data_IF_160722877275
#
_entry.id   IF_160722877275
#
_cell.length_a   1.000
_cell.length_b   1.000
_cell.length_c   1.000
_cell.angle_alpha   90.00
_cell.angle_beta   90.00
_cell.angle_gamma   90.00
#
_symmetry.space_group_name_H-M   'P 1'
#
loop_
_entity.id
_entity.type
_entity.pdbx_description
1 polymer ?
#
# COMPACT_ATOMS: atom_id res chain seq x y z
N UNK A 1 9.06 -2.22 5.42
CA UNK A 1 8.26 -2.74 4.27
C UNK A 1 8.84 -3.85 3.92
N UNK A 2 8.10 -5.07 4.05
CA UNK A 2 8.07 -6.39 3.07
C UNK A 2 6.71 -6.69 2.80
N UNK A 3 6.53 -6.73 1.01
CA UNK A 3 5.56 -6.60 0.21
C UNK A 3 5.54 -8.33 0.26
N UNK A 4 4.40 -8.77 0.19
CA UNK A 4 4.25 -10.27 -0.16
C UNK A 4 3.88 -10.55 -1.49
N UNK A 5 4.71 -11.38 -2.35
CA UNK A 5 4.14 -11.17 -3.49
C UNK A 5 3.20 -11.79 -4.11
N UNK A 6 1.94 -12.56 -3.57
CA UNK A 6 1.33 -12.42 -3.65
C UNK A 6 -0.02 -12.14 -4.89
N UNK A 7 0.33 -10.85 -4.99
CA UNK A 7 -0.80 -9.92 -6.01
C UNK A 7 0.19 -9.70 -7.34
N UNK A 8 1.52 -9.88 -7.19
CA UNK A 8 1.96 -9.53 -8.29
C UNK A 8 2.06 -11.34 -8.91
N UNK A 9 2.04 -12.32 -8.66
CA UNK A 9 2.06 -13.86 -9.18
C UNK A 9 0.65 -13.77 -9.76
N UNK A 10 -0.41 -13.08 -9.13
CA UNK A 10 -1.86 -13.72 -9.59
C UNK A 10 -1.93 -12.93 -10.99
N UNK A 11 -1.11 -11.58 -11.18
CA UNK A 11 -1.26 -10.43 -12.17
C UNK A 11 -0.67 -10.79 -13.08
N UNK A 12 0.58 -11.38 -12.98
CA UNK A 12 1.57 -11.74 -14.15
C UNK A 12 0.83 -13.12 -14.62
N UNK A 13 0.46 -14.40 -13.89
CA UNK A 13 0.12 -15.52 -14.32
C UNK A 13 -0.86 -15.16 -14.81
N UNK A 14 -2.43 -14.22 -14.57
CA UNK A 14 -3.47 -13.84 -14.99
C UNK A 14 -3.44 -13.24 -16.05
N UNK A 15 -2.56 -12.54 -17.01
CA UNK A 15 -2.13 -11.30 -17.63
C UNK A 15 -2.88 -10.10 -17.49
N UNK A 16 -3.52 -9.82 -15.86
CA UNK A 16 -4.33 -8.97 -15.59
C UNK A 16 -3.69 -7.49 -15.44
N UNK A 17 -3.93 -7.03 -15.55
CA UNK A 17 -3.47 -5.35 -14.84
C UNK A 17 -3.99 -4.99 -13.43
N UNK A 18 -3.33 -4.37 -12.46
CA UNK A 18 -3.96 -4.06 -11.08
C UNK A 18 -3.60 -2.58 -11.12
N UNK A 19 -4.21 -2.28 -10.34
CA UNK A 19 -4.12 -0.92 -10.07
C UNK A 19 -3.97 -0.80 -8.29
N UNK A 20 -2.43 0.21 -8.01
CA UNK A 20 -2.43 0.33 -6.43
C UNK A 20 -3.42 1.36 -5.84
N UNK A 21 -3.68 1.12 -4.44
CA UNK A 21 -4.59 2.52 -3.79
C UNK A 21 -3.99 2.12 -2.45
N UNK A 22 -3.32 3.92 -1.64
CA UNK A 22 -3.09 3.67 -0.99
C UNK A 22 -3.76 4.41 -0.13
N UNK A 23 -4.32 3.55 0.81
CA UNK A 23 -5.25 4.04 2.50
C UNK A 23 -4.27 4.64 3.70
N UNK A 24 -4.85 5.52 4.01
CA UNK A 24 -3.99 6.12 5.09
C UNK A 24 -5.30 6.11 5.97
N UNK A 25 -4.97 6.32 7.56
CA UNK A 25 -6.04 6.11 8.48
C UNK A 25 -5.11 7.33 9.21
N UNK A 26 -5.72 8.51 9.71
CA UNK A 26 -5.26 9.30 11.06
C UNK A 26 -4.72 8.73 11.96
N UNK A 27 -5.54 8.07 11.90
CA UNK A 27 -5.87 7.18 13.62
C UNK A 27 -5.34 5.59 13.56
N UNK A 28 -4.54 5.31 14.68
CA UNK A 28 -4.52 3.43 14.53
C UNK A 28 -6.31 2.69 15.33
N UNK A 29 -6.73 2.35 14.09
CA UNK A 29 -7.37 1.62 14.27
C UNK A 29 -7.97 0.19 15.14
N UNK A 30 -8.80 -0.46 15.42
CA UNK A 30 -8.58 -1.86 15.90
C UNK A 30 -7.96 -3.01 15.02
N UNK A 31 -6.89 -3.30 15.79
CA UNK A 31 -5.98 -4.19 15.18
C UNK A 31 -5.93 -5.42 15.21
N UNK A 32 -5.33 -6.42 14.84
CA UNK A 32 -5.31 -7.51 15.29
C UNK A 32 -4.14 -7.90 16.53
N UNK A 33 -5.08 -8.12 17.91
CA UNK A 33 -5.07 -8.67 18.87
C UNK A 33 -5.13 -7.62 19.91
N UNK A 34 -5.80 -6.32 19.29
CA UNK A 34 -6.40 -5.25 19.76
C UNK A 34 -7.71 -5.38 20.78
N UNK A 35 -7.91 -5.36 22.13
CA UNK A 35 -9.43 -5.58 23.17
C UNK A 35 -10.03 -4.61 22.21
N UNK A 36 -11.31 -5.23 21.86
CA UNK A 36 -12.47 -4.76 20.68
C UNK A 36 -13.05 -3.72 21.52
N UNK A 37 -12.93 -2.93 22.59
CA UNK A 37 -13.17 -1.92 23.30
C UNK A 37 -12.49 -0.53 23.69
N UNK A 38 -10.99 -1.11 22.94
CA UNK A 38 -10.28 -0.12 22.86
C UNK A 38 -10.19 0.94 21.43
N UNK A 39 -11.05 1.64 21.33
CA UNK A 39 -11.51 2.35 20.33
C UNK A 39 -10.48 3.68 20.04
N UNK A 40 -10.25 4.40 18.92
CA UNK A 40 -9.34 5.61 19.02
C UNK A 40 -9.72 7.01 19.69
N UNK A 41 -9.54 7.68 21.06
CA UNK A 41 -10.16 8.57 21.31
C UNK A 41 -11.00 9.62 20.14
N UNK A 42 -10.03 9.74 19.02
CA UNK A 42 -10.55 10.53 18.14
C UNK A 42 -11.58 9.85 16.71
N UNK A 43 -11.90 10.46 16.37
CA UNK A 43 -12.83 10.59 15.15
C UNK A 43 -11.35 9.78 14.16
N UNK A 44 -11.35 8.58 13.72
CA UNK A 44 -10.30 8.18 12.18
C UNK A 44 -11.20 9.45 10.99
N UNK A 45 -9.84 9.33 10.58
CA UNK A 45 -10.53 10.05 9.41
C UNK A 45 -9.69 8.89 7.69
N UNK A 46 -9.92 8.71 6.80
CA UNK A 46 -9.79 7.52 6.08
C UNK A 46 -9.07 8.73 4.75
N UNK A 47 -8.20 8.53 3.79
CA UNK A 47 -7.82 8.94 2.64
C UNK A 47 -6.88 8.06 1.72
N UNK A 48 -8.37 7.90 0.82
CA UNK A 48 -7.78 6.82 -0.31
C UNK A 48 -7.43 7.42 -1.64
N UNK A 49 -6.44 7.05 -1.71
CA UNK A 49 -5.44 7.66 -2.90
C UNK A 49 -5.66 6.40 -4.34
N UNK A 50 -6.03 6.83 -5.28
CA UNK A 50 -6.28 5.84 -6.19
C UNK A 50 -5.29 5.82 -7.55
N UNK A 51 -4.10 5.04 -7.86
CA UNK A 51 -3.22 5.02 -8.12
C UNK A 51 -3.61 4.66 -9.68
N UNK A 52 -3.06 4.78 -10.62
CA UNK A 52 -2.78 4.71 -11.87
C UNK A 52 -2.74 2.85 -12.48
N UNK A 53 -3.22 2.86 -13.55
CA UNK A 53 -3.63 1.13 -13.94
C UNK A 53 -2.03 0.53 -14.15
N UNK A 54 -1.68 -0.37 -13.33
CA UNK A 54 -0.29 -0.78 -14.01
C UNK A 54 -0.44 -1.78 -14.74
N UNK A 55 0.22 -1.64 -16.36
CA UNK A 55 -0.39 -2.12 -17.03
C UNK A 55 1.01 -3.70 -17.44
N UNK A 56 0.47 -4.73 -16.92
CA UNK A 56 1.11 -5.81 -17.07
C UNK A 56 2.10 -6.49 -18.49
N UNK A 57 1.58 -5.98 -19.60
CA UNK A 57 2.64 -6.14 -20.45
C UNK A 57 3.68 -5.39 -20.53
N UNK A 58 3.85 -4.46 -19.19
CA UNK A 58 5.09 -3.54 -19.66
C UNK A 58 6.33 -4.54 -18.01
N UNK A 59 5.50 -5.67 -18.02
CA UNK A 59 6.82 -6.73 -16.61
C UNK A 59 6.79 -7.74 -17.53
N UNK A 60 5.49 -8.30 -18.22
CA UNK A 60 5.81 -9.82 -18.55
C UNK A 60 4.98 -10.20 -20.16
N UNK A 61 5.66 -10.61 -20.96
CA UNK A 61 5.53 -11.04 -22.02
C UNK A 61 5.67 -12.75 -22.19
N UNK A 62 4.43 -13.56 -22.71
CA UNK A 62 4.47 -14.99 -22.67
C UNK A 62 5.67 -15.62 -23.35
N UNK A 63 6.32 -15.15 -24.41
CA UNK A 63 8.04 -15.43 -24.94
C UNK A 63 8.66 -15.28 -24.58
N UNK A 64 9.16 -13.91 -23.48
CA UNK A 64 10.35 -13.55 -23.31
C UNK A 64 11.01 -13.89 -21.67
N UNK A 65 9.69 -13.93 -20.60
CA UNK A 65 10.08 -13.95 -19.46
C UNK A 65 9.73 -15.35 -18.57
N UNK A 66 10.13 -15.69 -17.45
CA UNK A 66 9.69 -16.54 -16.91
C UNK A 66 8.77 -15.93 -15.53
N UNK A 67 7.66 -16.61 -15.44
CA UNK A 67 6.57 -15.81 -14.75
C UNK A 67 6.76 -15.51 -13.43
N UNK A 68 7.49 -15.99 -12.55
CA UNK A 68 8.31 -16.09 -11.12
C UNK A 68 9.71 -14.34 -11.18
N UNK A 69 10.21 -14.66 -12.63
CA UNK A 69 11.13 -13.20 -12.01
C UNK A 69 10.27 -11.97 -12.56
N UNK A 70 9.05 -12.00 -13.42
CA UNK A 70 8.19 -11.36 -13.99
C UNK A 70 7.27 -10.34 -12.07
N UNK A 71 7.09 -11.17 -11.71
CA UNK A 71 6.05 -11.30 -10.61
C UNK A 71 7.45 -10.88 -9.09
N UNK A 72 8.52 -10.97 -9.26
CA UNK A 72 9.59 -9.97 -8.42
C UNK A 72 9.74 -8.98 -8.98
N UNK A 73 9.93 -8.82 -10.23
CA UNK A 73 10.12 -7.12 -10.90
C UNK A 73 8.64 -6.66 -10.67
N UNK A 74 7.53 -6.75 -10.68
CA UNK A 74 6.14 -6.24 -10.40
C UNK A 74 6.20 -5.90 -9.21
N UNK A 75 6.13 -6.86 -8.28
CA UNK A 75 6.28 -6.68 -6.88
C UNK A 75 7.16 -5.21 -6.48
N UNK A 76 8.66 -5.50 -6.50
CA UNK A 76 9.56 -4.53 -6.48
C UNK A 76 8.68 -3.32 -6.96
N UNK A 77 8.36 -2.75 -8.33
CA UNK A 77 7.64 -1.81 -8.80
C UNK A 77 6.36 -1.06 -7.76
N UNK A 78 5.73 -1.91 -7.56
CA UNK A 78 4.58 -2.01 -6.10
C UNK A 78 4.86 -1.26 -5.52
N UNK A 79 6.20 -2.07 -4.28
CA UNK A 79 6.81 -1.74 -3.26
C UNK A 79 6.82 -0.08 -3.56
N UNK A 80 7.73 0.19 -4.69
CA UNK A 80 8.03 1.64 -4.40
C UNK A 80 7.21 2.79 -4.96
N UNK A 81 6.01 2.61 -4.98
CA UNK A 81 4.52 3.08 -5.99
C UNK A 81 4.35 3.52 -4.19
N UNK A 82 4.12 2.23 -3.46
CA UNK A 82 3.50 2.66 -1.90
C UNK A 82 4.46 3.16 -0.61
N UNK A 83 5.76 3.01 -1.22
CA UNK A 83 6.78 4.08 -0.45
C UNK A 83 6.82 5.92 -0.69
N UNK A 84 6.53 6.05 -2.00
CA UNK A 84 6.58 7.57 -2.51
C UNK A 84 5.27 8.75 -2.16
N UNK A 85 4.14 7.66 -1.45
CA UNK A 85 2.88 8.25 -0.89
C UNK A 85 3.24 8.99 0.38
N UNK A 86 4.53 8.25 0.91
CA UNK A 86 5.03 8.87 2.48
C UNK A 86 5.21 10.44 2.71
N UNK A 87 4.49 11.11 2.23
CA UNK A 87 4.58 12.20 2.69
C UNK A 87 3.93 12.65 4.59
N UNK A 88 5.36 12.81 4.71
CA UNK A 88 4.66 12.74 6.67
C UNK A 88 4.30 14.16 7.08
N UNK A 89 2.56 14.21 7.05
CA UNK A 89 1.86 15.10 7.66
C UNK A 89 2.23 15.07 9.03
N UNK A 90 3.17 15.56 9.22
CA UNK A 90 3.69 15.80 10.70
C UNK A 90 3.08 17.07 10.99
N UNK A 91 1.78 17.40 11.59
CA UNK A 91 0.70 18.10 11.90
C UNK A 91 1.07 18.38 13.46
N UNK A 92 2.12 19.50 13.72
CA UNK A 92 1.80 20.87 14.71
C UNK A 92 1.69 20.25 15.98
N UNK A 93 3.21 20.75 16.47
CA UNK A 93 3.31 20.62 18.10
C UNK A 93 2.38 21.59 18.81
N UNK A 94 1.34 20.99 19.55
CA UNK A 94 0.53 21.35 20.73
C UNK A 94 1.87 21.96 22.14
N UNK A 95 2.30 23.20 21.50
CA UNK A 95 3.31 23.98 22.54
C UNK A 95 1.93 24.96 23.38
N UNK A 96 1.26 24.25 23.95
CA UNK A 96 0.46 25.38 25.30
C UNK A 96 0.42 24.38 26.62
N UNK A 97 0.50 23.69 27.77
CA UNK A 97 0.17 23.26 28.54
C UNK A 97 1.20 23.87 29.43
N UNK A 98 1.59 24.78 30.04
CA UNK A 98 2.35 25.11 31.35
C UNK A 98 1.40 26.52 31.50
N UNK A 99 0.66 26.78 32.49
CA UNK A 99 0.64 27.58 33.33
C UNK A 99 0.56 26.91 34.90
#
# INVERSE_FOLDING_TARGET
MVLQRGAANIAVRCASDLRVVVIRCSEHMLGKNSKWYDAPATRPLFTIEVGERVQIAQFYDDNSQEPSLAARQLNRHILLQLQSGTTPTSGINDASALS
#
